data_IF_813445371347
#
_entry.id   IF_813445371347
#
_cell.length_a   1.000
_cell.length_b   1.000
_cell.length_c   1.000
_cell.angle_alpha   90.00
_cell.angle_beta   90.00
_cell.angle_gamma   90.00
#
_symmetry.space_group_name_H-M   'P 1'
#
loop_
_entity.id
_entity.type
_entity.pdbx_description
1 polymer ?
#
# COMPACT_ATOMS: atom_id res chain seq x y z
N UNK A 1 -44.18 14.04 3.78
CA UNK A 1 -43.02 14.11 4.47
C UNK A 1 -42.27 12.83 4.39
N UNK A 2 -41.18 12.93 3.34
CA UNK A 2 -41.09 11.50 2.80
C UNK A 2 -39.27 11.08 3.76
N UNK A 3 -39.43 10.69 5.20
CA UNK A 3 -37.82 10.53 5.46
C UNK A 3 -37.19 9.50 4.97
N UNK A 4 -36.20 10.08 3.77
CA UNK A 4 -35.02 9.57 3.31
C UNK A 4 -34.30 8.86 4.06
N UNK A 5 -34.20 7.45 4.38
CA UNK A 5 -32.81 7.06 5.68
C UNK A 5 -31.63 6.75 4.55
N UNK A 6 -30.86 8.11 4.84
CA UNK A 6 -29.49 8.34 4.61
C UNK A 6 -28.77 7.22 4.83
N UNK A 7 -28.13 6.26 4.45
CA UNK A 7 -27.29 5.05 5.14
C UNK A 7 -26.34 5.70 4.06
N UNK A 8 -25.32 6.44 5.59
CA UNK A 8 -24.32 7.36 5.20
C UNK A 8 -23.28 5.55 5.35
N UNK A 9 -22.83 5.59 4.04
CA UNK A 9 -21.79 4.90 4.02
C UNK A 9 -20.57 4.99 4.83
N UNK A 10 -20.43 3.89 5.55
CA UNK A 10 -18.93 4.03 6.81
C UNK A 10 -18.10 3.68 5.88
N UNK A 11 -16.98 4.57 4.77
CA UNK A 11 -16.55 4.14 3.98
C UNK A 11 -14.80 3.29 4.42
N UNK A 12 -14.14 3.27 5.28
CA UNK A 12 -12.79 2.75 5.81
C UNK A 12 -12.06 2.55 5.18
N UNK A 13 -10.35 2.58 5.16
CA UNK A 13 -9.71 1.94 4.24
C UNK A 13 -10.35 0.79 3.45
N UNK A 14 -10.06 1.33 1.63
CA UNK A 14 -10.64 0.12 0.60
C UNK A 14 -9.39 -0.03 0.20
N UNK A 15 -8.64 -1.03 -0.22
CA UNK A 15 -7.99 -1.22 -1.53
C UNK A 15 -8.89 -1.68 -2.85
N UNK A 16 -8.82 -0.14 -3.54
CA UNK A 16 -9.04 -0.43 -4.78
C UNK A 16 -8.44 -0.63 -6.10
N UNK A 17 -7.19 -0.70 -5.39
CA UNK A 17 -6.62 -1.70 -6.70
C UNK A 17 -4.98 -2.25 -6.73
N UNK A 18 -4.99 -3.60 -6.61
CA UNK A 18 -3.74 -4.48 -6.18
C UNK A 18 -2.79 -4.85 -7.45
N UNK A 19 -2.24 -4.22 -7.93
CA UNK A 19 -1.74 -4.77 -9.18
C UNK A 19 0.04 -5.40 -9.17
N UNK A 20 0.33 -6.40 -9.37
CA UNK A 20 1.62 -6.99 -8.92
C UNK A 20 1.82 -7.73 -10.32
N UNK A 21 2.60 -7.96 -10.89
CA UNK A 21 3.56 -8.28 -12.15
C UNK A 21 3.45 -9.99 -11.65
N UNK A 22 2.65 -10.86 -12.67
CA UNK A 22 3.24 -12.40 -12.41
C UNK A 22 4.35 -12.59 -12.76
N UNK A 23 5.19 -12.22 -13.99
CA UNK A 23 6.36 -12.71 -13.59
C UNK A 23 7.01 -11.32 -14.58
N UNK A 24 8.04 -11.30 -13.99
CA UNK A 24 9.21 -9.84 -14.41
C UNK A 24 10.57 -10.34 -14.83
N UNK A 25 10.81 -10.11 -16.46
CA UNK A 25 12.16 -10.41 -17.04
C UNK A 25 12.93 -10.44 -15.97
N UNK A 26 14.41 -11.24 -16.45
CA UNK A 26 15.26 -11.26 -14.98
C UNK A 26 15.98 -10.05 -15.40
N UNK A 27 17.01 -9.39 -14.21
CA UNK A 27 17.25 -7.86 -14.25
C UNK A 27 16.70 -6.64 -14.22
N UNK A 28 15.32 -6.97 -14.79
CA UNK A 28 14.52 -6.07 -15.07
C UNK A 28 13.47 -5.22 -13.69
N UNK A 29 13.32 -4.25 -13.13
CA UNK A 29 12.71 -4.06 -12.43
C UNK A 29 11.17 -3.98 -12.07
N UNK A 30 10.46 -4.70 -11.16
CA UNK A 30 8.80 -4.81 -11.04
C UNK A 30 8.40 -3.16 -10.34
N UNK A 31 7.02 -2.68 -10.83
CA UNK A 31 6.12 -2.12 -9.84
C UNK A 31 5.25 -2.64 -8.93
N UNK A 32 4.92 -2.63 -7.74
CA UNK A 32 4.19 -2.92 -7.06
C UNK A 32 2.98 -1.82 -6.79
N UNK A 33 1.87 -2.17 -7.14
CA UNK A 33 0.96 -0.79 -7.25
C UNK A 33 -0.16 -1.45 -6.22
N UNK A 34 -0.63 -0.50 -5.25
CA UNK A 34 -1.63 -0.37 -4.25
C UNK A 34 -2.34 1.07 -4.45
N UNK A 35 -3.28 1.13 -4.60
CA UNK A 35 -4.49 2.13 -4.97
C UNK A 35 -5.38 1.67 -3.68
N UNK A 36 -5.40 2.88 -2.96
CA UNK A 36 -5.92 2.86 -2.00
C UNK A 36 -6.96 4.49 -1.58
N UNK A 37 -8.07 3.82 -0.63
CA UNK A 37 -8.89 5.11 -0.65
C UNK A 37 -9.36 4.99 0.92
N UNK A 38 -9.15 6.08 1.89
CA UNK A 38 -9.37 6.11 3.17
C UNK A 38 -10.87 7.54 3.49
N UNK A 39 -11.55 7.16 4.08
CA UNK A 39 -12.09 8.35 4.69
C UNK A 39 -11.82 9.79 5.03
N UNK A 40 -12.28 10.49 4.68
CA UNK A 40 -11.78 12.33 4.88
C UNK A 40 -11.50 12.58 6.99
N UNK A 41 -11.66 11.64 7.41
CA UNK A 41 -10.71 11.96 8.63
C UNK A 41 -10.15 10.39 9.26
N UNK A 42 -9.81 9.70 7.91
CA UNK A 42 -8.96 8.41 8.57
C UNK A 42 -7.53 9.15 7.80
N UNK A 43 -6.55 8.33 8.73
CA UNK A 43 -4.89 8.10 8.01
C UNK A 43 -4.15 7.06 7.73
N UNK A 44 -3.66 7.38 7.02
CA UNK A 44 -3.03 5.37 6.83
C UNK A 44 -1.96 5.81 7.74
N UNK A 45 -1.98 4.42 8.45
CA UNK A 45 -1.27 3.60 9.05
C UNK A 45 -0.09 3.40 8.63
N UNK A 46 0.39 2.63 7.66
CA UNK A 46 1.37 1.91 7.39
C UNK A 46 0.73 0.94 5.57
N UNK A 47 1.64 1.25 4.70
CA UNK A 47 1.99 0.88 3.67
C UNK A 47 2.85 -0.62 3.90
N UNK A 48 2.85 -2.18 3.54
CA UNK A 48 3.90 -3.03 4.03
C UNK A 48 3.99 -4.32 3.05
N UNK A 49 5.18 -4.43 2.33
CA UNK A 49 5.20 -5.70 1.35
C UNK A 49 5.76 -6.25 2.12
N UNK A 50 5.26 -7.51 1.61
CA UNK A 50 5.53 -9.18 2.31
C UNK A 50 6.08 -10.05 1.30
N UNK A 51 7.31 -10.63 1.34
CA UNK A 51 7.95 -11.78 0.21
C UNK A 51 7.93 -13.01 1.34
N UNK A 52 7.41 -14.24 1.37
CA UNK A 52 7.31 -15.50 2.43
C UNK A 52 7.23 -15.26 3.23
N UNK A 53 6.23 -14.19 4.07
CA UNK A 53 6.12 -13.69 5.13
C UNK A 53 7.24 -12.87 6.14
N UNK A 54 8.31 -11.98 5.24
CA UNK A 54 9.53 -11.34 5.58
C UNK A 54 9.05 -10.21 4.90
N UNK A 55 9.25 -9.17 5.72
CA UNK A 55 8.74 -7.44 5.16
C UNK A 55 10.24 -7.25 4.54
N UNK A 56 9.94 -6.41 3.58
CA UNK A 56 11.13 -5.92 2.65
C UNK A 56 10.39 -4.59 2.47
N UNK A 57 9.11 -3.91 2.56
CA UNK A 57 9.29 -2.39 2.47
C UNK A 57 8.29 -2.21 3.14
N UNK A 58 8.25 -0.84 3.73
CA UNK A 58 7.19 0.15 4.39
C UNK A 58 7.19 1.31 4.19
N UNK A 59 5.85 2.14 4.16
CA UNK A 59 5.59 3.24 3.99
C UNK A 59 4.97 3.85 4.82
N UNK A 60 4.84 4.97 6.35
CA UNK A 60 4.18 4.57 7.10
C UNK A 60 4.20 6.55 6.91
N UNK A 61 3.31 7.09 6.88
CA UNK A 61 3.34 8.70 6.34
C UNK A 61 3.91 9.69 7.89
N UNK A 62 3.49 9.07 8.92
CA UNK A 62 4.11 9.44 9.89
C UNK A 62 5.88 9.71 10.50
N UNK A 63 6.39 8.75 10.06
CA UNK A 63 7.40 8.59 9.78
C UNK A 63 9.05 9.31 9.20
N UNK A 64 9.79 9.15 10.10
CA UNK A 64 10.84 10.39 9.19
C UNK A 64 12.37 8.83 9.31
N UNK A 65 12.84 8.44 8.36
CA UNK A 65 11.63 8.59 6.79
C UNK A 65 10.68 7.86 6.81
N UNK A 66 9.47 8.41 5.71
CA UNK A 66 8.30 7.88 5.46
C UNK A 66 8.39 6.52 4.96
N UNK A 67 9.70 6.35 3.89
CA UNK A 67 9.63 5.15 3.07
C UNK A 67 11.01 4.59 3.85
N UNK A 68 10.53 3.17 3.93
CA UNK A 68 11.75 2.21 4.56
C UNK A 68 12.07 0.64 3.89
N UNK A 69 13.30 0.38 3.50
CA UNK A 69 13.60 -0.82 2.86
C UNK A 69 14.40 -1.89 4.12
N UNK A 70 14.07 -3.14 3.95
CA UNK A 70 14.50 -4.24 4.81
C UNK A 70 15.13 -5.24 3.63
N UNK A 71 16.41 -5.91 4.01
CA UNK A 71 17.24 -6.54 3.55
C UNK A 71 16.46 -8.21 3.20
N UNK A 72 16.05 -8.57 1.98
CA UNK A 72 15.83 -10.08 1.46
C UNK A 72 16.53 -9.95 0.38
N UNK A 73 17.07 -11.17 0.36
CA UNK A 73 17.56 -11.67 -0.59
C UNK A 73 17.02 -11.64 -1.61
N UNK A 74 17.54 -11.63 -3.10
CA UNK A 74 17.11 -10.88 -4.49
C UNK A 74 15.79 -10.39 -4.09
N UNK A 75 15.77 -9.35 -3.47
CA UNK A 75 14.88 -8.40 -3.61
C UNK A 75 15.65 -6.77 -3.41
N UNK A 76 15.75 -5.87 -4.35
CA UNK A 76 16.26 -4.51 -4.39
C UNK A 76 14.59 -3.16 -4.18
N UNK A 77 14.89 -2.83 -3.14
CA UNK A 77 13.70 -1.65 -3.22
C UNK A 77 14.51 -0.43 -3.63
N UNK A 78 14.22 0.44 -4.44
CA UNK A 78 14.53 1.84 -4.92
C UNK A 78 13.36 2.89 -4.11
N UNK A 79 13.93 3.24 -2.45
CA UNK A 79 13.34 3.88 -2.00
C UNK A 79 13.93 5.62 -2.68
N UNK A 80 14.43 5.87 -3.29
CA UNK A 80 14.66 7.47 -3.62
C UNK A 80 14.00 7.73 -4.51
N UNK A 81 12.87 7.60 -5.15
CA UNK A 81 12.12 7.93 -6.48
C UNK A 81 11.05 9.11 -5.40
#
# INVERSE_FOLDING_TARGET
MQTHLYTTEIQSLQINRFQVPEAVERGRSAILNCDYSLNPNEELYAIKFYKNNIEFYRFVPRQNPSKQSYKLIGIYVNVKL
#
